data_IF_817648978010
#
_entry.id   IF_817648978010
#
_cell.length_a   1.000
_cell.length_b   1.000
_cell.length_c   1.000
_cell.angle_alpha   90.00
_cell.angle_beta   90.00
_cell.angle_gamma   90.00
#
_symmetry.space_group_name_H-M   'P 1'
#
loop_
_entity.id
_entity.type
_entity.pdbx_description
1 polymer ?
#
# COMPACT_ATOMS: atom_id res chain seq x y z
N UNK A 1 10.78 -8.14 -0.64
CA UNK A 1 10.44 -8.20 -2.52
C UNK A 1 10.41 -9.42 -2.45
N UNK A 2 9.00 -9.45 -2.77
CA UNK A 2 7.97 -10.71 -3.41
C UNK A 2 8.00 -11.07 -4.54
N UNK A 3 6.72 -11.78 -5.38
CA UNK A 3 6.17 -11.82 -6.41
C UNK A 3 5.61 -10.66 -7.22
N UNK A 4 4.63 -10.53 -6.13
CA UNK A 4 3.80 -9.68 -6.34
C UNK A 4 3.98 -8.41 -5.74
N UNK A 5 4.58 -7.60 -4.85
CA UNK A 5 5.37 -6.98 -4.36
C UNK A 5 6.90 -6.24 -4.45
N UNK A 6 6.87 -5.06 -5.07
CA UNK A 6 8.11 -4.45 -5.21
C UNK A 6 9.15 -4.14 -4.26
N UNK A 7 8.79 -3.76 -2.74
CA UNK A 7 9.02 -3.39 -1.81
C UNK A 7 10.01 -3.62 -1.17
N UNK A 8 11.29 -2.88 -0.94
CA UNK A 8 12.39 -3.13 -0.39
C UNK A 8 11.93 -3.41 1.21
N UNK A 9 13.13 -4.03 2.12
CA UNK A 9 12.87 -4.56 3.41
C UNK A 9 12.81 -3.33 4.09
N UNK A 10 11.74 -2.89 5.05
CA UNK A 10 11.39 -1.70 5.45
C UNK A 10 10.41 -0.44 4.75
N UNK A 11 10.51 -0.75 3.82
CA UNK A 11 9.54 0.28 2.96
C UNK A 11 8.10 0.11 3.37
N UNK A 12 7.30 -1.28 3.88
CA UNK A 12 6.50 -1.48 4.15
C UNK A 12 6.16 -1.03 5.73
N UNK A 13 5.47 -0.13 6.65
CA UNK A 13 4.80 -0.29 7.74
C UNK A 13 4.65 -1.58 8.58
N UNK A 14 4.28 -1.64 9.81
CA UNK A 14 4.05 -2.85 10.89
C UNK A 14 2.26 -2.74 10.60
N UNK A 15 1.65 -1.19 10.47
CA UNK A 15 0.46 -1.38 10.12
C UNK A 15 0.09 -0.66 8.87
N UNK A 16 -0.90 -1.68 8.26
CA UNK A 16 -1.25 -1.54 6.89
C UNK A 16 -3.12 -1.27 6.81
N UNK A 17 -3.29 -0.67 5.56
CA UNK A 17 -4.73 -0.66 5.37
C UNK A 17 -4.78 -1.24 4.08
N UNK A 18 -5.57 -2.09 4.04
CA UNK A 18 -6.07 -2.62 2.81
C UNK A 18 -7.32 -2.97 1.70
N UNK A 19 -7.51 -1.82 1.33
CA UNK A 19 -8.51 -1.45 0.11
C UNK A 19 -8.20 -2.74 -0.67
N UNK A 20 -9.29 -3.17 -1.56
CA UNK A 20 -9.51 -4.16 -2.76
C UNK A 20 -9.23 -3.15 -3.82
N UNK A 21 -9.55 -2.09 -4.16
CA UNK A 21 -9.33 -1.33 -5.68
C UNK A 21 -8.22 -0.25 -4.91
N UNK A 22 -6.88 -0.80 -6.18
CA UNK A 22 -5.79 0.07 -6.02
C UNK A 22 -6.12 1.38 -6.25
N UNK A 23 -7.26 2.15 -7.23
CA UNK A 23 -7.36 3.63 -7.06
C UNK A 23 -7.88 4.19 -5.61
N UNK A 24 -8.39 3.19 -4.74
CA UNK A 24 -8.84 3.24 -3.56
C UNK A 24 -7.17 3.93 -2.50
N UNK A 25 -6.32 2.76 -2.93
CA UNK A 25 -5.17 2.88 -1.78
C UNK A 25 -4.35 4.33 -2.27
N UNK A 26 -4.21 4.45 -3.63
CA UNK A 26 -3.73 5.98 -3.83
C UNK A 26 -4.56 7.24 -3.15
N UNK A 27 -5.53 7.23 -3.49
CA UNK A 27 -6.58 7.41 -2.87
C UNK A 27 -6.70 8.35 -1.27
N UNK A 28 -6.37 6.70 -0.60
CA UNK A 28 -6.04 7.10 0.81
C UNK A 28 -4.74 7.56 0.88
N UNK A 29 -3.18 7.37 0.05
CA UNK A 29 -2.19 8.10 0.38
C UNK A 29 -2.31 9.47 0.03
N UNK A 30 -3.27 9.96 -0.96
CA UNK A 30 -2.72 11.27 -1.44
C UNK A 30 -3.70 12.23 -0.45
N UNK A 31 -4.81 11.50 0.52
CA UNK A 31 -5.54 13.03 1.05
C UNK A 31 -5.32 12.57 2.27
N UNK A 32 -4.54 11.20 2.84
CA UNK A 32 -4.27 10.90 4.18
C UNK A 32 -2.91 10.61 4.89
N UNK A 33 -2.19 10.60 3.65
CA UNK A 33 -0.39 10.32 4.41
C UNK A 33 0.41 11.77 4.10
N UNK A 34 1.39 11.57 5.04
CA UNK A 34 2.50 12.64 4.48
C UNK A 34 3.36 11.78 3.65
N UNK A 35 3.77 12.88 3.24
CA UNK A 35 5.28 12.00 2.40
C UNK A 35 5.00 11.03 1.77
N UNK A 36 4.18 10.53 1.42
CA UNK A 36 3.18 9.23 0.60
C UNK A 36 4.30 8.52 -0.23
N UNK A 37 5.34 6.99 -0.34
CA UNK A 37 5.85 7.18 -1.09
C UNK A 37 5.40 5.64 -2.14
N UNK A 38 5.22 5.70 -2.95
CA UNK A 38 4.51 4.15 -3.94
C UNK A 38 5.94 3.19 -3.50
N UNK A 39 5.62 2.02 -3.04
CA UNK A 39 6.54 1.15 -2.89
C UNK A 39 6.59 -0.12 -3.65
N UNK A 40 5.21 0.04 -4.88
CA UNK A 40 4.87 -0.97 -5.27
C UNK A 40 3.88 -0.67 -6.57
N UNK A 41 3.93 -0.83 -7.68
CA UNK A 41 2.97 -0.45 -9.17
C UNK A 41 2.70 -2.19 -9.87
N UNK A 42 3.37 -3.26 -9.32
CA UNK A 42 3.57 -4.27 -9.54
C UNK A 42 1.71 -4.72 -10.28
N UNK A 43 1.25 -5.19 -11.55
CA UNK A 43 0.16 -5.33 -12.07
C UNK A 43 -0.95 -4.38 -11.48
N UNK A 44 -0.27 -3.06 -11.59
CA UNK A 44 -1.24 -1.98 -11.04
C UNK A 44 -1.87 -2.11 -9.73
N UNK A 45 -1.28 -3.11 -9.01
CA UNK A 45 -1.78 -3.68 -7.29
C UNK A 45 -1.01 -2.17 -6.61
N UNK A 46 -1.23 -0.76 -6.64
CA UNK A 46 -0.31 -0.41 -5.73
C UNK A 46 -0.47 0.12 -4.42
N UNK A 47 0.53 0.23 -3.90
CA UNK A 47 1.32 0.43 -2.95
C UNK A 47 1.81 1.69 -2.11
N UNK A 48 1.08 1.76 -0.73
CA UNK A 48 1.98 3.11 -0.50
C UNK A 48 2.15 3.28 1.06
N UNK A 49 3.62 3.96 1.55
CA UNK A 49 3.82 4.07 2.96
C UNK A 49 4.33 5.69 3.19
N UNK A 50 3.50 6.20 3.78
CA UNK A 50 3.39 7.55 4.46
C UNK A 50 3.62 8.29 5.97
N UNK A 51 2.97 8.85 6.69
CA UNK A 51 3.27 9.30 7.80
C UNK A 51 1.32 9.76 7.90
N UNK A 52 0.56 9.40 9.42
CA UNK A 52 -0.62 9.72 9.68
C UNK A 52 -0.17 9.91 10.91
N UNK A 53 -0.49 11.09 11.30
CA UNK A 53 -0.16 11.83 12.62
C UNK A 53 0.91 11.44 13.14
N UNK A 54 2.11 11.59 12.81
CA UNK A 54 3.25 10.73 13.17
C UNK A 54 3.15 9.50 13.50
N UNK A 55 2.54 8.85 12.97
CA UNK A 55 2.75 7.47 13.10
C UNK A 55 2.79 6.99 11.38
N UNK A 56 4.11 5.94 11.14
CA UNK A 56 4.10 5.50 9.84
C UNK A 56 2.61 4.37 9.90
N UNK A 57 2.26 4.58 8.35
CA UNK A 57 1.25 3.80 8.17
C UNK A 57 1.44 3.28 6.46
N UNK A 58 0.99 2.25 5.64
CA UNK A 58 0.97 1.71 5.05
C UNK A 58 -0.37 1.45 4.37
N UNK A 59 -0.66 1.84 2.80
CA UNK A 59 -1.59 0.89 1.53
C UNK A 59 -1.57 0.29 1.24
N UNK A 60 -2.71 -0.88 1.16
CA UNK A 60 -2.02 -1.66 -0.04
C UNK A 60 -3.14 -2.19 -0.87
N UNK A 61 -3.70 -2.10 -2.71
CA UNK A 61 -4.07 -2.98 -2.37
C UNK A 61 -4.59 -4.38 -2.90
N UNK A 62 -5.39 -4.88 -2.98
CA UNK A 62 -5.38 -6.18 -2.68
C UNK A 62 -6.10 -7.31 -3.57
N UNK A 63 -6.64 -6.32 -4.32
CA UNK A 63 -8.14 -6.59 -5.98
C UNK A 63 -9.02 -7.25 -4.95
N UNK A 64 -9.45 -8.67 -5.95
CA UNK A 64 -10.93 -8.87 -5.62
C UNK A 64 -10.61 -10.58 -5.58
N UNK A 65 -11.78 -11.03 -4.03
CA UNK A 65 -11.40 -12.08 -4.12
C UNK A 65 -10.39 -13.12 -3.26
N UNK A 66 -10.89 -14.47 -2.83
CA UNK A 66 -9.97 -14.93 -1.71
C UNK A 66 -8.18 -15.31 -2.10
N UNK A 67 -8.81 -15.45 -3.56
CA UNK A 67 -6.96 -15.68 -4.25
C UNK A 67 -6.39 -14.45 -4.50
N UNK A 68 -6.61 -13.60 -4.44
CA UNK A 68 -6.15 -12.29 -5.00
C UNK A 68 -5.47 -11.68 -3.57
N UNK A 69 -6.61 -11.82 -2.71
CA UNK A 69 -5.70 -11.34 -0.94
C UNK A 69 -4.80 -12.23 -0.34
N UNK A 70 -4.49 -13.70 -0.09
CA UNK A 70 -4.15 -14.65 -0.05
C UNK A 70 -2.60 -14.59 -0.24
#
# INVERSE_FOLDING_TARGET
MSVHIAAKNGEIADTVLLPGDPKRAKWIAENFLENAVCYTDIRGMLGFTGTYKGKKISVQGTGMGIPSMS
#
